data_IF_328266908586
#
_entry.id   IF_328266908586
#
_cell.length_a   1.000
_cell.length_b   1.000
_cell.length_c   1.000
_cell.angle_alpha   90.00
_cell.angle_beta   90.00
_cell.angle_gamma   90.00
#
_symmetry.space_group_name_H-M   'P 1'
#
loop_
_entity.id
_entity.type
_entity.pdbx_description
1 polymer ?
#
# COMPACT_ATOMS: atom_id res chain seq x y z
N UNK A 1 -44.63 30.14 -21.08
CA UNK A 1 -45.89 30.36 -19.44
C UNK A 1 -45.17 30.69 -18.77
N UNK A 2 -46.06 32.19 -18.52
CA UNK A 2 -45.76 32.94 -17.29
C UNK A 2 -46.95 33.59 -16.69
N UNK A 3 -47.08 33.43 -16.00
CA UNK A 3 -48.90 33.63 -14.68
C UNK A 3 -48.05 34.37 -13.81
N UNK A 4 -49.39 35.43 -13.30
CA UNK A 4 -48.92 35.84 -12.15
C UNK A 4 -48.25 35.48 -10.90
N UNK A 5 -48.21 34.32 -10.78
CA UNK A 5 -47.87 33.73 -9.50
C UNK A 5 -45.99 32.99 -9.37
N UNK A 6 -45.55 33.18 -11.00
CA UNK A 6 -44.40 32.42 -11.18
C UNK A 6 -42.84 33.31 -10.14
N UNK A 7 -42.35 32.71 -9.33
CA UNK A 7 -41.33 33.19 -8.12
C UNK A 7 -40.14 34.51 -9.31
N UNK A 8 -40.55 35.29 -9.62
CA UNK A 8 -39.26 36.18 -9.76
C UNK A 8 -37.93 36.27 -9.24
N UNK A 9 -36.74 35.43 -9.70
CA UNK A 9 -35.51 35.04 -9.32
C UNK A 9 -34.73 36.36 -9.87
N UNK A 10 -33.49 36.84 -8.55
CA UNK A 10 -32.82 38.21 -9.19
C UNK A 10 -31.57 37.73 -8.72
N UNK A 11 -30.87 37.97 -9.86
CA UNK A 11 -29.30 38.04 -9.85
C UNK A 11 -28.65 39.14 -9.46
N UNK A 12 -27.44 39.18 -8.64
CA UNK A 12 -26.68 40.23 -8.70
C UNK A 12 -25.62 40.49 -9.26
N UNK A 13 -25.29 41.56 -10.11
CA UNK A 13 -24.41 41.80 -11.15
C UNK A 13 -22.75 41.91 -10.18
N UNK A 14 -23.34 43.15 -9.38
CA UNK A 14 -22.09 43.96 -8.50
C UNK A 14 -22.75 45.08 -7.97
N UNK A 15 -21.79 45.95 -7.43
CA UNK A 15 -22.25 47.08 -6.51
C UNK A 15 -21.84 48.33 -7.27
N UNK A 16 -22.22 49.35 -7.63
CA UNK A 16 -21.89 50.51 -8.17
C UNK A 16 -21.41 50.99 -7.59
N UNK A 17 -20.26 51.44 -8.55
CA UNK A 17 -18.55 52.39 -7.90
C UNK A 17 -17.53 51.20 -7.96
N UNK A 18 -17.54 50.00 -7.97
CA UNK A 18 -16.95 48.49 -7.40
C UNK A 18 -16.33 47.66 -8.55
N UNK A 19 -16.18 48.96 -9.92
CA UNK A 19 -15.31 48.46 -11.18
C UNK A 19 -16.45 48.18 -12.02
N UNK A 20 -17.58 48.37 -11.47
CA UNK A 20 -19.22 48.01 -12.27
C UNK A 20 -19.80 49.60 -12.51
N UNK A 21 -19.90 50.08 -13.79
CA UNK A 21 -20.68 51.30 -14.35
C UNK A 21 -21.60 51.32 -15.06
N UNK A 22 -22.91 51.96 -14.85
CA UNK A 22 -23.67 51.46 -15.71
C UNK A 22 -23.95 50.65 -17.03
N UNK A 23 -22.88 51.46 -17.95
CA UNK A 23 -22.83 50.50 -18.89
C UNK A 23 -22.40 48.80 -19.18
N UNK A 24 -21.24 49.17 -18.01
CA UNK A 24 -21.21 47.51 -18.16
C UNK A 24 -21.97 46.73 -17.14
N UNK A 25 -22.88 47.29 -16.43
CA UNK A 25 -23.89 46.32 -15.84
C UNK A 25 -25.09 46.33 -16.51
N UNK A 26 -25.11 46.90 -18.00
CA UNK A 26 -25.86 46.43 -19.22
C UNK A 26 -25.30 45.61 -19.97
N UNK A 27 -24.50 45.65 -20.43
CA UNK A 27 -23.62 44.53 -20.71
C UNK A 27 -23.63 43.07 -20.02
N UNK A 28 -23.47 43.23 -19.21
CA UNK A 28 -22.95 41.82 -18.65
C UNK A 28 -24.58 41.37 -18.37
N UNK A 29 -25.58 42.27 -17.71
CA UNK A 29 -27.18 41.84 -18.21
C UNK A 29 -27.84 41.37 -19.17
N UNK A 30 -26.79 41.95 -20.46
CA UNK A 30 -27.77 41.45 -21.38
C UNK A 30 -26.92 40.03 -22.23
N UNK A 31 -25.57 39.59 -21.53
CA UNK A 31 -25.23 38.35 -21.27
C UNK A 31 -25.75 37.24 -20.68
N UNK A 32 -26.06 37.94 -19.35
CA UNK A 32 -27.07 36.61 -18.59
C UNK A 32 -28.22 36.18 -19.36
N UNK A 33 -28.93 37.64 -19.67
CA UNK A 33 -30.41 37.17 -20.64
C UNK A 33 -29.89 35.82 -21.73
N UNK A 34 -28.95 36.42 -22.63
CA UNK A 34 -28.63 35.39 -23.44
C UNK A 34 -28.14 34.20 -22.74
N UNK A 35 -27.33 34.15 -21.96
CA UNK A 35 -27.18 32.59 -20.89
C UNK A 35 -28.75 32.00 -20.55
N UNK A 36 -29.55 32.69 -20.08
CA UNK A 36 -31.03 32.67 -19.58
C UNK A 36 -31.76 32.06 -20.76
N UNK A 37 -31.64 32.52 -22.01
CA UNK A 37 -32.06 31.90 -23.33
C UNK A 37 -31.72 30.36 -23.68
N UNK A 38 -30.65 30.39 -24.13
CA UNK A 38 -29.56 29.09 -24.10
C UNK A 38 -30.33 28.50 -22.86
N UNK A 39 -31.17 28.56 -22.25
CA UNK A 39 -31.74 27.56 -21.05
C UNK A 39 -30.60 26.96 -19.64
N UNK A 40 -29.21 28.21 -19.75
CA UNK A 40 -28.63 27.92 -19.23
C UNK A 40 -29.11 29.04 -17.18
N UNK A 41 -28.95 28.59 -16.31
CA UNK A 41 -29.82 30.08 -15.15
C UNK A 41 -28.18 29.67 -14.62
N UNK A 42 -27.70 30.84 -14.90
CA UNK A 42 -26.63 31.67 -14.34
C UNK A 42 -26.45 31.54 -12.88
N UNK A 43 -27.29 31.54 -11.84
CA UNK A 43 -27.28 31.36 -10.50
C UNK A 43 -26.97 29.76 -9.80
N UNK A 44 -27.49 28.69 -11.01
CA UNK A 44 -27.29 27.62 -10.80
C UNK A 44 -25.85 27.52 -11.12
N UNK A 45 -25.24 27.99 -12.02
CA UNK A 45 -24.05 27.95 -12.19
C UNK A 45 -22.93 28.28 -11.39
N UNK A 46 -22.94 29.84 -11.00
CA UNK A 46 -22.40 30.48 -9.95
C UNK A 46 -22.28 29.26 -8.76
N UNK A 47 -23.23 28.24 -8.13
CA UNK A 47 -23.36 27.62 -7.23
C UNK A 47 -22.76 26.69 -7.06
N UNK A 48 -22.56 26.01 -8.27
CA UNK A 48 -22.37 24.32 -9.01
C UNK A 48 -21.26 25.09 -8.99
N UNK A 49 -20.12 25.94 -9.46
CA UNK A 49 -18.96 26.31 -9.26
C UNK A 49 -17.96 26.85 -8.07
N UNK A 50 -19.39 27.30 -6.64
CA UNK A 50 -18.83 27.14 -5.48
C UNK A 50 -18.91 25.87 -5.24
N UNK A 51 -19.63 24.99 -5.17
CA UNK A 51 -19.30 23.85 -4.98
C UNK A 51 -18.03 23.03 -5.15
N UNK A 52 -18.38 22.92 -6.41
CA UNK A 52 -16.57 21.83 -7.73
C UNK A 52 -15.85 23.00 -6.44
N UNK A 53 -15.31 24.08 -6.36
CA UNK A 53 -13.97 24.70 -5.82
C UNK A 53 -13.64 24.51 -4.55
N UNK A 54 -14.99 24.36 -3.72
CA UNK A 54 -14.95 24.05 -2.17
C UNK A 54 -14.85 22.90 -2.16
N UNK A 55 -16.13 22.16 -2.26
CA UNK A 55 -16.41 20.52 -1.41
C UNK A 55 -15.74 19.14 -2.85
N UNK A 56 -15.39 19.55 -3.83
CA UNK A 56 -14.83 18.21 -4.88
C UNK A 56 -13.12 18.77 -5.19
N UNK A 57 -12.86 19.81 -4.38
CA UNK A 57 -11.06 19.57 -4.28
C UNK A 57 -10.51 18.14 -4.07
N UNK A 58 -9.72 17.90 -4.70
CA UNK A 58 -8.78 16.62 -4.65
C UNK A 58 -8.53 15.87 -3.11
N UNK A 59 -8.03 17.63 -2.18
CA UNK A 59 -8.00 17.19 -1.02
C UNK A 59 -9.10 16.75 0.07
N UNK A 60 -10.28 17.63 0.12
CA UNK A 60 -11.64 17.08 0.24
C UNK A 60 -12.04 15.87 -0.13
N UNK A 61 -11.71 15.02 -1.34
CA UNK A 61 -12.27 14.05 -2.13
C UNK A 61 -11.05 12.72 -1.36
N UNK A 62 -10.03 13.11 -1.06
CA UNK A 62 -8.87 12.36 -0.59
C UNK A 62 -8.90 11.96 1.05
N UNK A 63 -9.65 12.96 1.95
CA UNK A 63 -9.76 12.95 2.94
C UNK A 63 -11.42 11.56 2.92
N UNK A 64 -12.19 11.76 2.42
CA UNK A 64 -13.22 11.11 2.03
C UNK A 64 -12.75 9.88 2.00
N UNK A 65 -11.85 9.35 0.74
CA UNK A 65 -11.14 8.25 0.30
C UNK A 65 -10.63 7.94 1.59
N UNK A 66 -9.52 8.25 2.65
CA UNK A 66 -9.51 8.04 3.56
C UNK A 66 -9.90 7.17 4.68
N UNK A 67 -11.36 7.61 4.87
CA UNK A 67 -12.34 7.60 6.18
C UNK A 67 -13.41 6.16 5.20
N UNK A 68 -13.28 5.92 4.07
CA UNK A 68 -14.48 5.06 3.60
C UNK A 68 -13.78 4.51 2.54
N UNK A 69 -12.78 4.99 1.72
CA UNK A 69 -12.29 3.90 0.35
C UNK A 69 -11.28 2.85 0.62
N UNK A 70 -10.74 3.32 2.21
CA UNK A 70 -9.76 2.17 2.56
C UNK A 70 -10.88 1.30 3.65
N UNK A 71 -12.02 1.92 3.89
CA UNK A 71 -12.62 0.33 5.06
C UNK A 71 -12.48 -1.20 4.21
N UNK A 72 -12.03 -1.88 5.26
CA UNK A 72 -11.85 -3.74 4.96
C UNK A 72 -10.18 -3.38 4.56
N UNK A 73 -9.48 -2.89 3.99
CA UNK A 73 -8.26 -3.12 4.16
C UNK A 73 -7.12 -3.01 5.49
N UNK A 74 -5.85 -3.86 5.57
CA UNK A 74 -5.19 -3.58 6.79
C UNK A 74 -4.60 -2.80 7.04
N UNK A 75 -4.42 -2.29 8.43
CA UNK A 75 -3.52 -1.05 8.79
C UNK A 75 -2.30 -0.56 8.37
N UNK A 76 -1.68 -1.28 7.59
CA UNK A 76 -0.12 -1.34 7.45
C UNK A 76 -0.89 -0.64 5.98
N UNK A 77 -1.79 -1.34 5.04
CA UNK A 77 -1.97 -1.15 3.94
C UNK A 77 -2.82 0.46 3.87
N UNK A 78 -3.66 0.98 4.83
CA UNK A 78 -4.38 1.83 4.71
C UNK A 78 -3.07 2.91 5.04
N UNK A 79 -2.13 3.09 6.32
CA UNK A 79 -0.95 4.02 6.07
C UNK A 79 -0.19 4.48 4.67
N UNK A 80 -0.48 3.05 4.15
CA UNK A 80 0.58 3.46 2.79
C UNK A 80 -0.24 4.17 1.82
N UNK A 81 -1.41 3.94 1.74
CA UNK A 81 -2.39 4.65 0.96
C UNK A 81 -2.24 6.07 1.47
N UNK A 82 -2.67 6.44 3.01
CA UNK A 82 -2.60 7.81 3.45
C UNK A 82 -0.62 8.91 3.15
N UNK A 83 0.11 7.98 3.10
CA UNK A 83 1.44 8.89 3.21
C UNK A 83 1.96 8.91 1.66
N UNK A 84 1.23 7.87 0.85
CA UNK A 84 1.27 8.09 -0.46
C UNK A 84 0.77 8.91 -1.22
N UNK A 85 -0.80 9.64 -0.40
CA UNK A 85 -1.63 10.59 -0.97
C UNK A 85 -0.86 11.92 -0.30
N UNK A 86 -0.53 11.83 0.63
CA UNK A 86 0.39 13.10 1.30
C UNK A 86 1.42 13.79 1.28
N UNK A 87 2.40 12.95 0.87
CA UNK A 87 3.59 12.78 0.22
C UNK A 87 3.90 13.52 -1.30
N UNK A 88 2.91 12.92 -1.90
CA UNK A 88 3.19 12.87 -3.46
C UNK A 88 1.83 13.59 -4.34
N UNK A 89 0.51 12.98 -3.84
CA UNK A 89 -0.46 13.75 -4.88
C UNK A 89 -0.66 14.91 -3.97
N UNK A 90 -0.71 15.24 -2.63
CA UNK A 90 -1.45 16.58 -2.11
C UNK A 90 -1.19 17.39 -2.10
N UNK A 91 0.70 18.21 -2.03
CA UNK A 91 1.52 18.80 -2.37
C UNK A 91 1.05 19.38 -4.31
N UNK A 92 0.76 18.79 -5.33
CA UNK A 92 0.48 19.43 -6.41
C UNK A 92 -0.86 19.64 -7.06
N UNK A 93 -1.47 18.38 -6.60
CA UNK A 93 -3.20 18.09 -6.62
C UNK A 93 -4.02 19.08 -5.79
N UNK A 94 -3.97 18.90 -4.36
CA UNK A 94 -4.82 19.57 -3.22
C UNK A 94 -5.47 20.24 -3.32
N UNK A 95 -5.71 21.15 -4.42
CA UNK A 95 -6.62 22.62 -4.21
C UNK A 95 -7.13 22.59 -5.83
N UNK A 96 -6.89 21.54 -6.68
CA UNK A 96 -7.86 21.52 -7.96
C UNK A 96 -8.49 20.34 -7.78
N UNK A 97 -10.01 20.76 -8.53
CA UNK A 97 -10.76 20.32 -8.39
C UNK A 97 -10.72 18.89 -9.24
N UNK A 98 -11.52 18.19 -8.45
CA UNK A 98 -11.07 16.60 -8.93
C UNK A 98 -11.61 16.38 -10.06
N UNK A 99 -13.14 16.79 -10.89
CA UNK A 99 -13.77 16.56 -11.95
C UNK A 99 -12.45 16.82 -13.14
N UNK A 100 -11.97 17.76 -12.37
CA UNK A 100 -11.00 18.61 -13.48
C UNK A 100 -9.72 17.94 -13.71
N UNK A 101 -9.16 17.08 -13.18
CA UNK A 101 -8.13 16.79 -12.95
C UNK A 101 -8.08 15.91 -14.15
N UNK A 102 -6.93 16.33 -14.88
CA UNK A 102 -6.87 15.26 -16.19
C UNK A 102 -5.63 14.50 -15.96
N UNK A 103 -5.44 13.42 -16.89
CA UNK A 103 -4.25 12.32 -16.53
C UNK A 103 -2.84 13.31 -16.81
N UNK A 104 -2.56 13.97 -17.41
CA UNK A 104 -1.44 14.56 -18.00
C UNK A 104 -0.98 15.66 -16.43
N UNK A 105 -2.02 15.65 -15.51
CA UNK A 105 -1.46 16.34 -14.42
C UNK A 105 -1.19 15.24 -13.55
N UNK A 106 -1.40 14.26 -13.65
CA UNK A 106 -1.27 12.62 -12.62
C UNK A 106 0.42 12.80 -12.88
N UNK A 107 0.56 12.56 -14.44
CA UNK A 107 2.13 11.90 -14.84
C UNK A 107 2.73 13.36 -14.32
N UNK A 108 2.35 14.38 -14.91
CA UNK A 108 3.27 15.07 -14.14
C UNK A 108 3.97 14.74 -12.97
N UNK A 109 3.01 14.60 -11.71
CA UNK A 109 3.62 14.54 -10.48
C UNK A 109 4.50 13.07 -10.33
N UNK A 110 4.05 12.13 -11.22
CA UNK A 110 5.48 11.06 -11.83
C UNK A 110 5.83 10.96 -12.33
N UNK A 111 6.35 12.05 -13.05
CA UNK A 111 7.22 12.57 -13.70
C UNK A 111 8.50 13.50 -12.88
N UNK A 112 7.94 14.43 -11.45
CA UNK A 112 8.25 14.69 -10.71
C UNK A 112 9.65 13.79 -9.63
N UNK A 113 9.14 12.18 -9.78
CA UNK A 113 9.66 11.49 -9.35
C UNK A 113 11.01 11.13 -9.62
N UNK A 114 12.12 10.34 -8.54
CA UNK A 114 13.06 10.06 -9.20
C UNK A 114 12.86 8.68 -10.31
N UNK A 115 13.88 9.48 -10.96
CA UNK A 115 14.20 8.11 -12.18
C UNK A 115 14.38 6.84 -11.71
N UNK A 116 14.93 6.98 -10.76
CA UNK A 116 15.95 5.58 -9.89
C UNK A 116 15.05 4.77 -8.98
N UNK A 117 13.39 5.22 -8.75
CA UNK A 117 12.75 4.48 -8.13
C UNK A 117 11.39 4.34 -8.59
N UNK A 118 11.25 3.35 -9.98
CA UNK A 118 10.55 3.03 -10.52
C UNK A 118 9.47 2.14 -9.41
N UNK A 119 9.75 1.38 -8.64
CA UNK A 119 8.49 0.69 -7.61
C UNK A 119 7.87 1.86 -6.79
N UNK A 120 8.09 3.24 -6.61
CA UNK A 120 7.51 4.03 -6.19
C UNK A 120 7.06 4.95 -7.28
N UNK A 121 7.22 4.90 -8.07
CA UNK A 121 6.55 5.21 -9.19
C UNK A 121 4.94 4.72 -9.78
N UNK A 122 5.00 3.39 -9.82
CA UNK A 122 4.16 2.40 -9.84
C UNK A 122 3.11 2.25 -8.17
N UNK A 123 3.74 2.52 -7.24
CA UNK A 123 3.26 2.44 -6.34
C UNK A 123 1.87 3.99 -5.69
N UNK A 124 2.79 5.07 -6.79
CA UNK A 124 2.40 6.54 -6.11
C UNK A 124 0.58 6.13 -8.06
N UNK A 125 1.32 5.41 -8.91
CA UNK A 125 0.05 5.54 -9.83
C UNK A 125 -1.03 4.25 -9.35
N UNK A 126 -0.71 3.43 -8.50
CA UNK A 126 -1.93 2.34 -8.06
C UNK A 126 -2.77 3.43 -6.89
N UNK A 127 -1.87 4.34 -6.24
CA UNK A 127 -2.84 4.73 -5.30
C UNK A 127 -3.60 5.98 -6.02
N UNK A 128 -2.99 6.66 -6.78
CA UNK A 128 -4.14 8.01 -7.43
C UNK A 128 -5.16 6.93 -8.42
N UNK A 129 -4.79 5.90 -9.12
CA UNK A 129 -6.09 5.16 -9.74
C UNK A 129 -6.94 4.61 -8.83
N UNK A 130 -6.20 4.03 -7.58
CA UNK A 130 -7.69 3.59 -6.81
C UNK A 130 -8.45 4.22 -6.43
N UNK A 131 -8.04 5.81 -6.14
CA UNK A 131 -8.70 6.47 -5.17
C UNK A 131 -9.68 7.22 -6.53
N UNK A 132 -9.29 7.12 -7.58
CA UNK A 132 -9.66 8.11 -8.92
C UNK A 132 -11.30 6.96 -9.26
N UNK A 133 -10.66 5.78 -9.25
CA UNK A 133 -12.09 4.36 -9.20
C UNK A 133 -12.66 4.64 -8.01
N UNK A 134 -12.34 4.94 -6.94
CA UNK A 134 -13.49 4.83 -5.83
C UNK A 134 -14.24 6.31 -5.86
N UNK A 135 -13.64 7.43 -6.43
CA UNK A 135 -14.14 8.75 -7.22
C UNK A 135 -15.50 8.01 -8.24
N UNK A 136 -15.35 7.71 -9.02
CA UNK A 136 -15.88 7.07 -10.00
C UNK A 136 -16.94 6.37 -9.16
N UNK A 137 -16.34 5.52 -8.71
CA UNK A 137 -18.16 4.15 -8.29
C UNK A 137 -18.58 5.23 -7.67
N UNK A 138 -18.57 6.24 -6.71
CA UNK A 138 -19.51 7.35 -5.71
C UNK A 138 -20.53 8.58 -6.91
N UNK A 139 -19.92 8.65 -8.28
CA UNK A 139 -20.37 9.33 -9.01
C UNK A 139 -19.74 11.11 -8.35
N UNK A 140 -18.57 10.96 -8.02
CA UNK A 140 -18.32 12.54 -7.97
C UNK A 140 -17.45 12.41 -9.09
N UNK A 141 -16.69 11.98 -9.87
CA UNK A 141 -16.30 11.87 -11.22
C UNK A 141 -17.16 11.18 -12.40
N UNK A 142 -17.34 11.60 -13.57
CA UNK A 142 -18.05 10.83 -14.47
C UNK A 142 -17.09 9.91 -15.15
N UNK A 143 -15.47 10.63 -15.24
CA UNK A 143 -15.05 9.74 -16.10
C UNK A 143 -13.57 9.66 -15.13
N UNK A 144 -12.90 8.13 -15.18
CA UNK A 144 -11.37 8.46 -14.45
C UNK A 144 -10.34 8.36 -15.30
N UNK A 145 -9.75 9.61 -15.06
CA UNK A 145 -8.79 10.09 -16.07
C UNK A 145 -7.45 9.04 -16.05
N UNK A 146 -7.33 8.33 -15.43
CA UNK A 146 -6.48 7.14 -15.24
C UNK A 146 -6.72 6.32 -15.88
N UNK A 147 -8.21 6.11 -16.65
CA UNK A 147 -8.24 5.39 -17.45
C UNK A 147 -8.01 5.18 -19.00
N UNK A 148 -7.35 3.82 -19.67
CA UNK A 148 -6.61 2.99 -20.53
C UNK A 148 -5.74 3.88 -20.54
N UNK A 149 -4.75 4.48 -19.31
CA UNK A 149 -3.13 4.84 -19.48
C UNK A 149 -2.30 3.39 -19.27
N UNK A 150 -1.55 3.15 -19.51
CA UNK A 150 -0.59 1.93 -19.37
C UNK A 150 -0.10 2.40 -17.66
N UNK A 151 0.38 1.25 -17.02
CA UNK A 151 0.92 0.86 -15.62
C UNK A 151 2.47 1.38 -15.96
N UNK A 152 3.12 2.22 -15.31
CA UNK A 152 4.24 2.34 -15.04
C UNK A 152 4.67 1.22 -14.71
N UNK A 153 6.28 1.21 -15.84
CA UNK A 153 6.73 -0.26 -15.15
C UNK A 153 7.47 -0.86 -14.02
N UNK A 154 7.06 -1.75 -13.59
CA UNK A 154 7.51 -2.61 -12.15
C UNK A 154 8.96 -1.93 -12.31
N UNK A 155 9.60 -2.30 -10.87
CA UNK A 155 10.94 -2.01 -10.65
C UNK A 155 11.06 -3.66 -11.26
N UNK A 156 12.27 -3.59 -11.75
CA UNK A 156 13.04 -5.19 -11.56
C UNK A 156 13.28 -5.83 -10.67
N UNK A 157 13.02 -7.17 -10.65
CA UNK A 157 13.55 -8.26 -9.54
C UNK A 157 14.99 -7.95 -8.91
N UNK A 158 15.10 -8.05 -7.97
CA UNK A 158 16.74 -8.34 -8.35
C UNK A 158 17.01 -9.79 -7.82
N UNK A 159 17.67 -10.21 -8.73
CA UNK A 159 18.02 -11.84 -9.07
C UNK A 159 19.00 -12.58 -8.05
N UNK A 160 20.14 -11.38 -7.69
CA UNK A 160 21.00 -11.50 -6.70
C UNK A 160 20.30 -12.19 -5.14
N UNK A 161 20.67 -13.75 -5.16
CA UNK A 161 20.62 -14.52 -4.03
C UNK A 161 22.16 -14.58 -3.30
N UNK A 162 21.93 -14.46 -1.75
CA UNK A 162 23.09 -15.11 -1.31
C UNK A 162 23.43 -16.74 -1.42
N UNK A 163 24.92 -16.90 -1.84
CA UNK A 163 25.71 -17.79 -2.02
C UNK A 163 25.85 -18.64 -0.64
N UNK A 164 26.37 -19.85 -0.92
CA UNK A 164 26.59 -20.67 0.62
C UNK A 164 27.97 -19.77 1.13
N UNK A 165 29.22 -18.99 0.68
CA UNK A 165 30.10 -18.44 1.34
C UNK A 165 29.40 -16.77 2.09
N UNK A 166 28.91 -16.42 0.81
CA UNK A 166 27.93 -15.62 1.88
C UNK A 166 27.46 -15.86 3.16
N UNK A 167 26.41 -16.78 2.84
CA UNK A 167 25.80 -17.62 3.81
C UNK A 167 26.18 -17.05 5.41
N UNK A 168 27.54 -17.87 4.93
CA UNK A 168 28.62 -18.54 6.49
C UNK A 168 29.31 -16.84 6.84
N UNK A 169 29.19 -16.35 6.04
CA UNK A 169 29.89 -14.85 6.77
C UNK A 169 28.52 -14.23 7.48
N UNK A 170 27.48 -14.27 6.65
CA UNK A 170 26.18 -13.20 7.40
C UNK A 170 26.34 -14.28 8.83
N UNK A 171 26.16 -15.66 8.89
CA UNK A 171 26.21 -16.15 9.81
C UNK A 171 27.41 -15.97 10.68
N UNK A 172 28.37 -15.53 10.67
CA UNK A 172 29.58 -15.59 12.03
C UNK A 172 29.15 -13.98 12.69
N UNK A 173 28.87 -12.83 10.97
CA UNK A 173 28.86 -11.77 11.65
C UNK A 173 27.79 -11.44 12.39
N UNK A 174 26.61 -12.41 12.50
CA UNK A 174 25.22 -12.13 13.27
C UNK A 174 25.66 -12.36 14.86
N UNK A 175 26.96 -13.05 15.11
CA UNK A 175 27.35 -13.15 16.73
C UNK A 175 27.60 -11.68 17.28
N UNK A 176 28.14 -10.52 16.29
CA UNK A 176 27.74 -9.41 17.30
C UNK A 176 27.28 -8.37 17.12
N UNK A 177 26.11 -8.39 16.49
CA UNK A 177 24.43 -7.98 17.06
C UNK A 177 24.13 -8.34 18.55
N UNK A 178 24.47 -8.86 18.71
CA UNK A 178 23.81 -9.40 20.06
C UNK A 178 23.20 -10.55 20.35
N UNK A 179 22.69 -11.44 20.88
CA UNK A 179 21.97 -12.37 21.19
C UNK A 179 20.69 -12.15 20.92
N UNK A 180 19.92 -11.52 21.00
CA UNK A 180 18.33 -11.05 20.35
C UNK A 180 18.52 -11.36 18.35
N UNK A 181 19.40 -10.26 18.14
CA UNK A 181 19.71 -9.88 16.36
C UNK A 181 20.82 -11.46 15.85
N UNK A 182 21.65 -11.51 16.70
CA UNK A 182 22.21 -13.17 16.28
C UNK A 182 21.01 -14.23 16.40
N UNK A 183 20.19 -14.14 17.06
CA UNK A 183 18.77 -15.17 17.22
C UNK A 183 18.29 -15.02 16.13
N UNK A 184 17.75 -13.91 15.60
CA UNK A 184 16.87 -13.63 15.22
C UNK A 184 17.46 -13.29 13.61
N UNK A 185 18.71 -13.42 13.19
CA UNK A 185 18.87 -13.48 11.82
C UNK A 185 19.55 -15.49 11.63
N UNK A 186 19.63 -16.03 12.38
CA UNK A 186 19.98 -17.41 12.68
C UNK A 186 18.67 -18.77 11.62
N UNK A 187 18.07 -17.77 13.08
CA UNK A 187 15.97 -18.56 12.67
C UNK A 187 15.63 -17.78 10.50
N UNK A 188 16.31 -16.81 10.49
CA UNK A 188 15.60 -16.28 9.35
C UNK A 188 16.19 -17.15 7.80
N UNK A 189 17.84 -17.40 8.66
CA UNK A 189 18.98 -17.99 7.61
C UNK A 189 17.91 -19.69 7.51
N UNK A 190 17.96 -20.24 8.52
CA UNK A 190 17.65 -21.59 8.94
C UNK A 190 16.24 -21.92 8.17
N UNK A 191 15.12 -21.22 8.37
CA UNK A 191 13.60 -21.25 8.21
C UNK A 191 13.42 -20.95 6.94
N UNK A 192 13.75 -19.75 6.25
CA UNK A 192 13.39 -19.17 4.85
C UNK A 192 12.24 -18.57 5.80
N UNK A 193 11.77 -18.36 6.31
CA UNK A 193 10.09 -17.04 6.73
C UNK A 193 10.53 -15.73 6.57
N UNK A 194 9.47 -15.52 6.54
CA UNK A 194 9.22 -13.59 6.41
C UNK A 194 10.22 -13.08 7.93
N UNK A 195 10.67 -11.98 7.75
CA UNK A 195 11.23 -11.46 8.57
C UNK A 195 10.17 -10.68 9.81
N UNK A 196 9.14 -10.37 9.36
CA UNK A 196 8.23 -9.94 10.21
C UNK A 196 7.62 -10.91 10.85
N UNK A 197 7.29 -12.18 10.48
CA UNK A 197 6.87 -13.37 11.35
C UNK A 197 7.84 -14.10 12.17
N UNK A 198 9.23 -13.97 11.52
CA UNK A 198 10.45 -14.66 12.48
C UNK A 198 10.15 -13.16 13.83
N UNK A 199 10.26 -12.14 13.79
CA UNK A 199 10.14 -10.99 14.85
C UNK A 199 9.37 -11.05 15.45
N UNK A 200 7.53 -11.99 15.00
CA UNK A 200 6.52 -11.43 15.61
C UNK A 200 6.21 -13.32 16.06
N UNK A 201 7.42 -14.12 16.41
CA UNK A 201 7.25 -15.30 17.28
C UNK A 201 6.90 -15.76 18.41
N UNK A 202 6.03 -16.23 18.78
CA UNK A 202 5.51 -16.13 20.45
C UNK A 202 5.91 -17.72 20.70
N UNK A 203 6.30 -17.57 22.12
CA UNK A 203 6.84 -18.95 22.55
C UNK A 203 5.99 -20.37 21.97
N UNK A 204 4.66 -19.65 22.17
CA UNK A 204 3.50 -20.80 22.17
C UNK A 204 3.82 -21.09 20.59
N UNK A 205 4.05 -21.24 19.69
CA UNK A 205 3.70 -21.00 18.73
C UNK A 205 5.21 -22.48 18.42
N UNK A 206 6.17 -22.66 19.17
CA UNK A 206 7.32 -23.49 19.15
C UNK A 206 6.76 -24.96 20.30
N UNK A 207 6.75 -25.67 19.35
CA UNK A 207 6.54 -27.19 19.47
C UNK A 207 7.45 -27.83 19.94
N UNK A 208 8.37 -27.46 21.54
CA UNK A 208 9.82 -28.12 21.63
C UNK A 208 10.02 -29.56 21.67
N UNK A 209 9.00 -30.17 21.87
CA UNK A 209 9.37 -31.96 22.30
C UNK A 209 9.20 -32.38 20.75
N UNK A 210 8.45 -31.79 19.21
CA UNK A 210 8.74 -31.89 17.99
C UNK A 210 9.41 -31.47 16.94
N UNK A 211 10.18 -30.55 18.29
CA UNK A 211 10.91 -29.72 17.06
C UNK A 211 10.21 -28.85 16.40
N UNK A 212 8.96 -27.98 16.34
CA UNK A 212 8.08 -27.46 14.94
C UNK A 212 7.76 -26.45 15.18
N UNK A 213 7.71 -25.26 14.50
CA UNK A 213 7.52 -24.28 14.50
C UNK A 213 6.04 -24.23 13.80
N UNK A 214 5.26 -23.52 14.60
CA UNK A 214 3.72 -23.64 14.18
C UNK A 214 3.46 -22.26 13.74
N UNK A 215 3.20 -22.33 13.01
CA UNK A 215 3.02 -20.35 12.11
C UNK A 215 1.32 -20.53 12.16
N UNK A 216 0.72 -19.13 12.70
CA UNK A 216 -0.33 -19.06 13.08
C UNK A 216 -0.61 -18.47 11.63
N UNK A 217 -1.87 -18.88 11.23
CA UNK A 217 -2.74 -18.43 9.81
C UNK A 217 -3.28 -17.58 10.19
N UNK A 218 -3.19 -16.24 10.13
CA UNK A 218 -4.14 -14.82 9.49
C UNK A 218 -5.54 -15.37 9.75
N UNK A 219 -6.38 -14.69 10.02
CA UNK A 219 -8.02 -15.14 9.79
C UNK A 219 -8.12 -15.88 8.76
N UNK A 220 -8.34 -16.42 8.51
CA UNK A 220 -9.05 -17.44 6.47
C UNK A 220 -8.23 -17.79 6.18
N UNK A 221 -7.26 -18.79 6.43
CA UNK A 221 -6.30 -19.00 5.65
C UNK A 221 -5.97 -20.58 6.48
N UNK A 222 -5.57 -21.40 5.86
CA UNK A 222 -5.38 -22.91 5.71
C UNK A 222 -4.24 -23.23 7.01
N UNK A 223 -3.97 -23.68 7.50
CA UNK A 223 -2.55 -23.95 8.39
C UNK A 223 -0.94 -24.77 7.83
N UNK A 224 -0.48 -23.62 7.73
CA UNK A 224 0.91 -23.95 7.42
C UNK A 224 1.99 -24.10 8.23
N UNK A 225 2.61 -25.34 8.01
CA UNK A 225 3.46 -26.02 8.85
C UNK A 225 4.89 -25.53 8.16
N UNK A 226 6.05 -25.01 8.72
CA UNK A 226 6.95 -24.73 8.35
C UNK A 226 7.67 -25.75 9.32
N UNK A 227 8.46 -27.00 8.16
CA UNK A 227 9.43 -28.03 8.84
C UNK A 227 10.50 -26.86 9.32
N UNK A 228 10.37 -27.28 11.39
CA UNK A 228 11.57 -26.64 11.89
C UNK A 228 12.85 -27.91 12.12
N UNK A 229 13.77 -27.92 11.66
CA UNK A 229 14.93 -28.95 11.48
C UNK A 229 15.41 -28.49 13.10
N UNK A 230 15.54 -29.61 14.18
CA UNK A 230 16.32 -29.46 15.32
C UNK A 230 17.49 -29.59 14.80
N UNK A 231 18.38 -28.94 15.08
CA UNK A 231 20.06 -29.12 15.20
C UNK A 231 20.03 -30.03 16.57
N UNK A 232 19.57 -30.85 16.85
CA UNK A 232 19.50 -31.82 17.36
C UNK A 232 18.60 -33.14 17.76
N UNK A 233 18.54 -34.23 17.34
CA UNK A 233 18.05 -35.86 18.26
C UNK A 233 18.24 -36.78 17.27
N UNK A 234 18.86 -37.67 17.71
CA UNK A 234 19.15 -38.97 16.47
C UNK A 234 17.80 -39.64 16.01
N UNK A 235 17.14 -39.32 14.80
CA UNK A 235 16.16 -40.45 14.55
C UNK A 235 16.82 -41.27 14.00
N UNK A 236 16.64 -42.72 15.16
CA UNK A 236 16.72 -44.12 14.65
C UNK A 236 15.91 -44.25 13.22
N UNK A 237 16.52 -44.68 11.95
CA UNK A 237 15.70 -45.30 11.04
C UNK A 237 14.80 -46.46 11.71
N UNK A 238 13.31 -46.65 11.72
CA UNK A 238 13.13 -48.13 11.38
C UNK A 238 12.16 -47.91 9.92
N UNK A 239 12.38 -48.96 8.74
CA UNK A 239 11.40 -48.50 8.12
C UNK A 239 10.61 -48.95 7.43
N UNK A 240 9.51 -48.88 6.44
CA UNK A 240 9.14 -49.53 5.57
C UNK A 240 8.68 -48.42 4.36
N UNK A 241 8.54 -49.44 3.37
CA UNK A 241 7.84 -48.61 2.12
C UNK A 241 6.47 -48.84 1.84
N UNK A 242 5.48 -47.94 1.49
CA UNK A 242 4.06 -47.95 1.04
C UNK A 242 3.80 -46.66 0.51
N UNK A 243 3.84 -46.72 -1.10
CA UNK A 243 2.87 -45.97 -1.83
C UNK A 243 2.12 -44.31 -0.98
N UNK A 244 2.03 -43.60 -1.47
CA UNK A 244 1.08 -42.37 -1.41
C UNK A 244 1.56 -41.34 -2.64
N UNK A 245 0.39 -40.65 -3.50
CA UNK A 245 -0.01 -39.54 -4.31
C UNK A 245 1.30 -38.19 -3.94
N UNK A 246 1.41 -37.64 -5.08
CA UNK A 246 1.79 -36.58 -5.35
C UNK A 246 0.73 -35.11 -4.79
N UNK A 247 1.39 -35.00 -3.67
CA UNK A 247 1.32 -33.71 -3.31
C UNK A 247 2.00 -32.84 -3.10
N UNK A 248 2.24 -31.92 -3.96
CA UNK A 248 3.80 -30.46 -4.18
C UNK A 248 3.75 -30.07 -2.95
N UNK A 249 4.81 -30.87 -1.53
CA UNK A 249 5.76 -30.34 -1.38
C UNK A 249 6.98 -30.27 -1.94
N UNK A 250 7.49 -28.74 -1.75
CA UNK A 250 8.66 -28.87 -2.68
C UNK A 250 9.64 -29.10 -1.10
N UNK A 251 9.95 -30.76 -0.90
CA UNK A 251 10.98 -30.77 -0.06
C UNK A 251 12.44 -30.60 -0.20
N UNK A 252 12.42 -29.18 -0.33
CA UNK A 252 14.51 -28.87 -0.16
C UNK A 252 14.97 -29.99 0.61
N UNK A 253 14.92 -31.02 -0.49
CA UNK A 253 16.32 -32.03 0.14
C UNK A 253 17.55 -31.47 0.24
N UNK A 254 17.83 -31.00 1.60
CA UNK A 254 19.07 -30.46 2.21
C UNK A 254 19.56 -31.89 2.30
N UNK A 255 20.98 -31.66 1.93
CA UNK A 255 22.32 -32.99 1.59
C UNK A 255 22.96 -33.21 2.53
N UNK A 256 23.02 -34.38 3.24
CA UNK A 256 23.24 -35.20 4.16
C UNK A 256 24.97 -34.34 4.71
N UNK A 257 25.33 -33.52 3.89
CA UNK A 257 26.98 -32.84 4.52
C UNK A 257 26.22 -31.47 5.75
N UNK A 258 24.78 -30.60 5.97
CA UNK A 258 24.44 -29.51 6.62
C UNK A 258 24.35 -30.65 7.78
N UNK A 259 23.79 -32.05 8.39
CA UNK A 259 23.99 -32.46 9.53
C UNK A 259 25.26 -32.56 10.04
N UNK A 260 26.48 -32.22 9.40
CA UNK A 260 28.10 -32.27 9.91
C UNK A 260 28.41 -30.73 10.61
N UNK A 261 27.60 -29.98 9.56
CA UNK A 261 28.16 -28.42 9.96
C UNK A 261 27.46 -28.53 11.10
N UNK A 262 26.45 -28.64 11.25
CA UNK A 262 25.32 -28.46 12.79
C UNK A 262 25.63 -29.30 13.89
N UNK A 263 26.53 -30.31 13.52
CA UNK A 263 27.47 -31.24 14.65
C UNK A 263 28.78 -30.63 15.38
N UNK A 264 29.35 -29.70 14.48
CA UNK A 264 30.57 -29.65 15.20
C UNK A 264 30.65 -28.14 16.46
N UNK A 265 29.98 -27.90 16.67
CA UNK A 265 29.88 -27.19 17.76
C UNK A 265 28.56 -26.60 18.35
N UNK A 266 27.99 -28.13 19.19
CA UNK A 266 27.04 -28.37 20.44
C UNK A 266 27.45 -28.20 21.46
N UNK A 267 29.24 -27.81 21.74
CA UNK A 267 29.68 -27.66 22.92
C UNK A 267 30.25 -26.48 23.89
N UNK A 268 30.07 -25.25 22.65
CA UNK A 268 30.31 -24.12 22.71
C UNK A 268 28.92 -23.39 23.28
N UNK A 269 27.40 -23.34 22.81
CA UNK A 269 26.40 -22.54 23.41
C UNK A 269 26.04 -23.48 24.56
N UNK A 270 26.02 -24.49 25.06
CA UNK A 270 25.21 -25.42 26.41
C UNK A 270 26.18 -24.33 27.92
N UNK A 271 27.31 -23.81 27.22
CA UNK A 271 28.30 -23.14 28.27
C UNK A 271 28.13 -21.74 28.70
N UNK A 272 27.72 -20.67 27.83
CA UNK A 272 27.36 -19.43 27.95
C UNK A 272 26.38 -18.96 28.66
N UNK A 273 24.75 -19.99 28.89
CA UNK A 273 23.63 -20.05 28.95
C UNK A 273 23.47 -20.89 30.62
N UNK A 274 24.33 -21.28 31.09
CA UNK A 274 23.97 -21.74 32.21
C UNK A 274 24.76 -21.24 33.21
N UNK A 275 25.90 -19.88 33.13
CA UNK A 275 26.35 -19.13 33.91
C UNK A 275 25.78 -17.55 34.07
N UNK A 276 24.69 -17.50 33.52
CA UNK A 276 23.78 -16.21 34.04
C UNK A 276 22.61 -16.63 34.72
N UNK A 277 22.79 -17.77 35.18
CA UNK A 277 21.64 -17.98 36.31
C UNK A 277 22.08 -19.11 37.73
N UNK A 278 23.15 -18.14 38.77
CA UNK A 278 23.41 -18.17 39.78
C UNK A 278 23.81 -17.23 40.07
#
# INVERSE_FOLDING_TARGET
MGGRSTPTKRYKIGRHGSGWTPELARREANRLLILIAQGIDPAEEKRRRHYVASELTFNAVADRFEEKGLEGLREKTREFFKSTLRIYLRPKLGKRPLPAIQGSEIFSVLDDLSTHSPALRRNVFAVARRMMRWAKGRGIIDRNPLEGFEVPAAAPSRDRVLNDHELKLVWTASEELGAIFCGLVRLLLLTGQRRDEVAGLEWQELDRARAEWILPSAPGKEWQRAPYFPVSTSHRRTGRPGRKRILATKRLCLDDRWRKIARIRLLAVQTQIGRAGT
#
